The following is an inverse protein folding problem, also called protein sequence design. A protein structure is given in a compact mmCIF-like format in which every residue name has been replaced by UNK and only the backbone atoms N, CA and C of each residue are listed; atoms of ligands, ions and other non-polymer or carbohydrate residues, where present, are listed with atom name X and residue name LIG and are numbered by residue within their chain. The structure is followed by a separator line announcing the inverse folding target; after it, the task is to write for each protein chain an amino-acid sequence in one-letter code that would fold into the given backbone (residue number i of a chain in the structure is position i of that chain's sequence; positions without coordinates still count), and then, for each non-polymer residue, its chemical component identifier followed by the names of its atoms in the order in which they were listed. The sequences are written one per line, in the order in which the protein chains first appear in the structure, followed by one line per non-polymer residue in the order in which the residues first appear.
data_IF_895331197524
#
_entry.id   IF_895331197524
#
_cell.length_a   1.000
_cell.length_b   1.000
_cell.length_c   1.000
_cell.angle_alpha   90.00
_cell.angle_beta   90.00
_cell.angle_gamma   90.00
#
_symmetry.space_group_name_H-M   'P 1'
#
loop_
_entity.id
_entity.type
_entity.pdbx_description
1 polymer ?
#
# COMPACT_ATOMS: atom_id res chain seq x y z
N UNK A 1 11.83 -35.36 5.92
CA UNK A 1 11.77 -34.51 4.81
C UNK A 1 12.94 -33.07 5.17
N UNK A 2 13.88 -33.43 4.16
CA UNK A 2 14.76 -32.69 4.74
C UNK A 2 14.64 -31.26 4.24
N UNK A 3 14.56 -30.18 4.91
CA UNK A 3 14.46 -28.94 4.71
C UNK A 3 15.80 -27.87 4.55
N UNK A 4 15.55 -28.01 3.25
CA UNK A 4 17.42 -27.33 2.34
C UNK A 4 17.05 -25.42 3.13
N UNK A 5 17.73 -25.15 4.54
CA UNK A 5 18.17 -24.01 4.77
C UNK A 5 18.72 -23.22 3.79
N UNK A 6 17.93 -22.27 3.40
CA UNK A 6 19.16 -21.68 2.42
C UNK A 6 19.25 -20.22 3.46
N UNK A 7 20.35 -19.78 4.10
CA UNK A 7 21.10 -18.86 4.32
C UNK A 7 22.07 -18.40 2.77
N UNK A 8 21.35 -17.84 2.30
CA UNK A 8 21.94 -17.10 0.46
C UNK A 8 22.88 -16.12 1.05
N UNK A 9 24.30 -16.80 0.92
CA UNK A 9 25.28 -15.73 1.01
C UNK A 9 25.44 -14.73 -0.55
N UNK A 10 24.72 -13.94 -0.68
CA UNK A 10 24.45 -13.53 -1.98
C UNK A 10 24.53 -12.08 -1.92
N UNK A 11 24.83 -11.75 -0.77
CA UNK A 11 25.10 -10.55 -0.44
C UNK A 11 25.88 -9.67 1.24
N UNK A 12 27.00 -9.08 1.50
CA UNK A 12 27.64 -8.90 2.52
C UNK A 12 27.89 -7.33 2.48
N UNK A 13 26.88 -6.97 3.28
CA UNK A 13 27.02 -5.44 3.83
C UNK A 13 28.84 -5.08 3.82
N UNK A 14 29.42 -6.19 4.16
CA UNK A 14 30.95 -5.87 4.44
C UNK A 14 31.84 -5.71 3.12
N UNK A 15 31.20 -6.21 2.01
CA UNK A 15 31.95 -5.98 0.65
C UNK A 15 31.47 -5.61 -0.71
N UNK A 16 29.94 -4.92 0.28
CA UNK A 16 29.08 -4.01 -1.01
C UNK A 16 29.51 -3.04 -1.50
N UNK A 17 29.85 -2.78 -2.70
CA UNK A 17 30.40 -1.06 -3.00
C UNK A 17 28.71 -0.38 -3.01
N UNK A 18 28.62 0.30 -1.92
CA UNK A 18 27.90 1.67 -1.94
C UNK A 18 28.25 2.66 -2.49
N UNK A 19 27.18 3.33 -3.51
CA UNK A 19 27.64 4.38 -4.68
C UNK A 19 26.52 5.71 -3.94
N UNK A 20 27.00 6.69 -3.86
CA UNK A 20 25.52 7.69 -3.34
C UNK A 20 25.53 8.04 -5.39
N UNK A 21 24.81 7.83 -6.48
CA UNK A 21 24.44 7.99 -7.39
C UNK A 21 24.00 9.45 -7.40
N UNK A 22 24.60 10.67 -7.50
CA UNK A 22 23.67 12.28 -7.89
C UNK A 22 22.65 12.10 -7.01
N UNK A 23 22.95 12.53 -5.66
CA UNK A 23 22.12 13.29 -4.91
C UNK A 23 22.25 14.21 -4.94
N UNK A 24 21.47 15.40 -5.82
CA UNK A 24 21.42 16.42 -6.23
C UNK A 24 20.49 17.05 -4.65
N UNK A 25 21.03 17.90 -3.77
CA UNK A 25 20.31 18.25 -3.06
C UNK A 25 19.77 19.67 -3.98
N UNK A 26 18.02 19.40 -3.91
CA UNK A 26 17.10 20.14 -4.91
C UNK A 26 17.46 21.60 -3.80
N UNK A 27 17.89 22.72 -4.67
CA UNK A 27 17.62 23.71 -5.15
C UNK A 27 16.21 24.10 -4.58
N UNK A 28 16.41 24.98 -3.21
CA UNK A 28 15.34 25.65 -2.44
C UNK A 28 14.22 26.74 -3.52
N UNK A 29 14.34 26.84 -4.75
CA UNK A 29 13.62 27.49 -5.61
C UNK A 29 12.32 26.60 -5.76
N UNK A 30 12.41 25.52 -5.72
CA UNK A 30 11.40 25.05 -7.03
C UNK A 30 10.75 24.76 -5.38
N UNK A 31 11.26 24.58 -3.90
CA UNK A 31 10.93 24.38 -2.97
C UNK A 31 9.73 25.49 -2.33
N UNK A 32 10.39 26.67 -2.61
CA UNK A 32 9.64 27.92 -2.08
C UNK A 32 8.52 28.30 -2.36
N UNK A 33 8.11 27.37 -3.72
CA UNK A 33 6.83 27.89 -4.61
C UNK A 33 5.54 27.35 -3.56
N UNK A 34 6.13 26.00 -3.11
CA UNK A 34 4.99 24.75 -3.30
C UNK A 34 4.61 24.82 -1.81
N UNK A 35 5.76 25.37 -0.80
CA UNK A 35 5.90 25.50 0.93
C UNK A 35 4.68 26.47 1.08
N UNK A 36 5.21 28.15 0.32
CA UNK A 36 4.45 29.34 -0.06
C UNK A 36 3.10 29.01 0.09
N UNK A 37 2.52 27.94 -0.36
CA UNK A 37 0.69 27.67 -0.71
C UNK A 37 1.08 26.26 0.14
N UNK A 38 1.25 25.56 0.53
CA UNK A 38 1.38 24.26 1.33
C UNK A 38 0.25 23.21 0.42
N UNK A 39 1.06 23.23 -0.68
CA UNK A 39 0.18 22.72 -2.28
C UNK A 39 0.93 21.43 -2.57
N UNK A 40 0.35 20.36 -3.00
CA UNK A 40 0.98 19.58 -3.76
C UNK A 40 1.81 20.12 -4.66
N UNK A 41 3.05 19.34 -5.27
CA UNK A 41 4.18 19.44 -6.58
C UNK A 41 4.17 18.39 -7.09
N UNK A 42 3.19 17.79 -7.14
CA UNK A 42 2.77 16.81 -8.32
C UNK A 42 1.31 16.46 -8.33
N UNK A 43 0.88 16.27 -9.56
CA UNK A 43 -0.43 15.68 -10.47
C UNK A 43 -0.20 14.43 -10.00
N UNK A 44 -1.55 14.35 -9.12
CA UNK A 44 -1.29 12.93 -8.72
C UNK A 44 -3.07 12.35 -8.38
N UNK A 45 -3.46 11.23 -8.63
CA UNK A 45 -4.65 10.09 -8.00
C UNK A 45 -4.17 9.43 -7.16
N UNK A 46 -5.32 9.04 -6.09
CA UNK A 46 -4.63 8.36 -4.91
C UNK A 46 -6.09 7.63 -4.43
N UNK A 47 -5.45 6.32 -4.07
CA UNK A 47 -6.93 5.16 -3.80
C UNK A 47 -6.75 4.93 -2.70
N UNK A 48 -8.06 4.58 -1.96
CA UNK A 48 -7.93 4.32 -0.53
C UNK A 48 -9.42 3.05 -0.35
N UNK A 49 -8.66 1.75 0.11
CA UNK A 49 -9.82 0.32 -0.42
C UNK A 49 -10.30 0.37 0.66
N UNK A 50 -11.74 -0.24 1.72
CA UNK A 50 -11.60 -1.06 2.36
C UNK A 50 -12.67 -2.45 2.26
N UNK A 51 -12.51 -3.37 2.99
CA UNK A 51 -13.61 -3.99 2.73
C UNK A 51 -13.85 -4.96 4.48
N UNK A 52 -15.16 -5.95 4.26
CA UNK A 52 -15.75 -6.12 5.94
C UNK A 52 -15.17 -8.23 6.01
N UNK A 53 -14.43 -8.02 4.35
CA UNK A 53 -13.87 -9.88 4.81
C UNK A 53 -12.89 -9.97 5.76
N UNK A 54 -11.55 -9.44 6.50
CA UNK A 54 -10.98 -9.69 7.45
C UNK A 54 -11.29 -8.73 8.83
N UNK A 55 -10.47 -8.83 9.70
CA UNK A 55 -10.90 -8.05 11.07
C UNK A 55 -10.03 -6.68 10.37
N UNK A 56 -9.04 -6.51 9.95
CA UNK A 56 -7.98 -5.29 9.09
C UNK A 56 -8.75 -4.62 8.49
N UNK A 57 -9.82 -5.00 7.72
CA UNK A 57 -11.14 -4.88 7.21
C UNK A 57 -9.80 -4.15 5.64
N UNK A 58 -9.24 -5.29 5.42
CA UNK A 58 -8.39 -5.40 4.14
C UNK A 58 -9.13 -6.54 3.15
N UNK A 59 -8.73 -6.76 2.21
CA UNK A 59 -9.04 -7.85 1.34
C UNK A 59 -8.41 -9.12 1.83
N UNK A 60 -9.34 -10.23 1.78
CA UNK A 60 -8.35 -11.57 2.07
C UNK A 60 -7.35 -12.22 1.85
N UNK A 61 -7.38 -12.38 0.45
CA UNK A 61 -6.18 -12.90 -0.63
C UNK A 61 -4.95 -11.82 -0.43
N UNK A 62 -5.02 -10.60 0.35
CA UNK A 62 -3.82 -9.69 0.33
C UNK A 62 -3.45 -9.86 1.56
N UNK A 63 -4.24 -10.22 2.72
CA UNK A 63 -3.95 -10.09 3.84
C UNK A 63 -2.73 -11.64 4.13
N UNK A 64 -4.03 -12.71 3.43
CA UNK A 64 -3.19 -14.31 3.63
C UNK A 64 -1.55 -14.24 3.17
N UNK A 65 -1.36 -13.52 1.70
CA UNK A 65 0.10 -13.56 1.21
C UNK A 65 0.97 -12.73 1.73
N UNK A 66 0.22 -11.72 2.46
CA UNK A 66 1.15 -10.94 3.47
C UNK A 66 1.53 -11.26 4.52
N UNK A 67 0.64 -12.00 5.17
CA UNK A 67 1.08 -12.58 6.27
C UNK A 67 1.76 -14.18 6.18
N UNK A 68 1.76 -14.90 5.33
CA UNK A 68 2.29 -16.01 4.58
C UNK A 68 4.17 -15.16 4.25
N UNK A 69 4.34 -14.52 3.79
CA UNK A 69 5.52 -13.50 3.45
C UNK A 69 6.25 -13.38 5.06
N UNK A 70 5.37 -12.50 5.54
CA UNK A 70 6.10 -12.27 6.84
C UNK A 70 6.73 -13.36 7.93
N UNK A 71 5.66 -14.70 8.01
CA UNK A 71 6.03 -15.68 8.51
C UNK A 71 7.31 -16.02 8.04
N UNK A 72 7.32 -16.58 6.78
CA UNK A 72 8.66 -17.08 6.05
C UNK A 72 9.65 -16.56 6.42
N UNK A 73 9.92 -15.17 6.61
CA UNK A 73 10.48 -14.52 7.18
C UNK A 73 11.33 -14.68 8.81
N UNK A 74 10.10 -14.82 9.84
CA UNK A 74 10.20 -14.71 10.88
C UNK A 74 10.39 -16.47 11.57
N UNK A 75 9.41 -17.59 10.58
CA UNK A 75 9.89 -19.09 11.34
C UNK A 75 10.57 -20.12 10.06
N UNK A 76 11.68 -21.15 10.34
CA UNK A 76 11.90 -22.10 9.44
C UNK A 76 10.84 -23.03 9.29
N UNK A 77 9.58 -23.25 10.31
CA UNK A 77 9.23 -24.53 10.23
C UNK A 77 7.76 -24.12 10.49
N UNK A 78 6.91 -24.65 9.44
CA UNK A 78 5.42 -25.22 9.58
C UNK A 78 4.69 -23.43 8.84
N UNK A 79 4.89 -23.12 7.98
CA UNK A 79 4.07 -21.87 7.61
C UNK A 79 2.96 -21.75 7.15
N UNK A 80 2.38 -22.99 6.69
CA UNK A 80 0.95 -22.65 6.44
C UNK A 80 -0.36 -23.17 7.33
N UNK A 81 -0.13 -24.23 7.95
CA UNK A 81 -0.93 -23.88 9.01
C UNK A 81 -1.15 -22.75 10.26
N UNK A 82 -0.58 -22.27 10.95
CA UNK A 82 -0.54 -20.93 11.42
C UNK A 82 -1.13 -19.91 11.08
N UNK A 83 -0.83 -19.53 9.17
CA UNK A 83 -1.61 -18.66 8.87
C UNK A 83 -2.50 -18.60 7.99
N UNK A 84 -2.77 -19.61 7.39
CA UNK A 84 -4.71 -20.21 7.19
C UNK A 84 -5.50 -21.00 7.86
N UNK A 85 -6.38 -20.31 8.19
CA UNK A 85 -7.35 -20.98 8.71
C UNK A 85 -8.00 -22.41 8.57
N UNK A 86 -8.03 -22.79 9.22
CA UNK A 86 -8.14 -24.60 8.36
C UNK A 86 -10.03 -24.66 7.85
N UNK A 87 -10.79 -23.72 8.10
CA UNK A 87 -11.59 -23.07 7.39
C UNK A 87 -11.28 -23.00 5.69
N UNK A 88 -10.54 -22.82 5.08
CA UNK A 88 -10.20 -22.05 3.64
C UNK A 88 -9.08 -23.67 3.39
N UNK A 89 -8.90 -24.11 4.16
CA UNK A 89 -8.14 -25.43 3.48
C UNK A 89 -8.73 -26.76 3.53
N UNK A 90 -8.97 -27.46 1.99
CA UNK A 90 -9.17 -28.67 2.02
C UNK A 90 -8.46 -29.28 0.95
N UNK A 91 -9.03 -30.60 0.90
CA UNK A 91 -8.46 -31.65 -0.13
C UNK A 91 -7.80 -30.93 -1.75
N UNK A 92 -8.96 -30.23 -2.22
CA UNK A 92 -8.67 -29.76 -3.42
C UNK A 92 -7.42 -28.62 -3.27
N UNK A 93 -7.51 -27.84 -2.18
CA UNK A 93 -6.05 -26.95 -2.02
C UNK A 93 -4.91 -27.11 -2.91
N UNK A 94 -4.66 -26.64 -3.63
CA UNK A 94 -3.37 -26.68 -4.94
C UNK A 94 -2.33 -26.26 -3.70
N UNK A 95 -1.37 -26.64 -3.39
CA UNK A 95 -0.07 -26.12 -2.94
C UNK A 95 1.14 -26.49 -4.16
N UNK A 96 1.84 -24.96 -4.30
CA UNK A 96 3.32 -24.97 -5.51
C UNK A 96 4.41 -24.68 -4.33
N UNK A 97 4.77 -25.43 -3.81
CA UNK A 97 6.16 -25.30 -2.80
C UNK A 97 7.62 -25.55 -3.96
N UNK A 98 8.07 -24.03 -3.95
CA UNK A 98 8.96 -24.33 -4.82
C UNK A 98 8.91 -25.37 -6.39
N UNK A 99 8.35 -24.51 -6.89
CA UNK A 99 7.60 -25.34 -8.69
C UNK A 99 9.07 -24.84 -9.13
N UNK A 100 9.60 -24.07 -8.58
CA UNK A 100 11.27 -23.91 -9.79
C UNK A 100 12.49 -25.05 -9.49
N UNK A 101 11.88 -25.88 -8.57
CA UNK A 101 13.01 -26.75 -8.29
C UNK A 101 13.68 -25.57 -6.70
N UNK A 102 15.10 -26.15 -6.99
CA UNK A 102 16.11 -25.22 -5.72
C UNK A 102 16.15 -23.51 -6.21
N UNK A 103 15.99 -23.05 -5.04
CA UNK A 103 16.50 -21.27 -5.05
C UNK A 103 17.58 -20.86 -3.95
N UNK A 104 18.45 -21.41 -4.68
CA UNK A 104 20.02 -20.77 -4.02
C UNK A 104 20.35 -19.94 -3.97
N UNK A 105 19.87 -19.28 -5.38
CA UNK A 105 20.95 -17.92 -5.38
C UNK A 105 19.58 -17.39 -5.59
N UNK A 106 19.47 -15.81 -4.74
CA UNK A 106 18.60 -14.96 -4.51
C UNK A 106 19.17 -13.45 -4.20
N UNK A 107 18.21 -12.38 -3.75
CA UNK A 107 18.44 -10.92 -3.63
C UNK A 107 19.12 -10.63 -4.86
N UNK A 108 20.12 -9.43 -4.43
CA UNK A 108 20.49 -8.37 -5.34
C UNK A 108 21.40 -9.21 -6.53
N UNK A 109 22.01 -10.17 -5.77
CA UNK A 109 22.52 -10.83 -7.10
C UNK A 109 22.05 -11.91 -8.11
N UNK A 110 20.43 -12.23 -7.62
CA UNK A 110 19.45 -12.98 -8.51
C UNK A 110 18.64 -12.07 -9.41
N UNK A 111 18.31 -10.54 -8.86
CA UNK A 111 17.06 -9.72 -9.68
C UNK A 111 17.62 -8.46 -8.74
N UNK A 112 17.79 -7.17 -9.88
CA UNK A 112 17.88 -5.86 -9.84
C UNK A 112 16.85 -5.33 -8.77
N UNK A 113 16.97 -4.77 -7.75
CA UNK A 113 16.07 -4.32 -7.02
C UNK A 113 15.88 -2.86 -6.98
N UNK A 114 14.75 -2.06 -7.36
CA UNK A 114 14.64 -0.86 -7.69
C UNK A 114 13.20 -0.43 -6.24
N UNK A 115 13.26 0.89 -5.33
CA UNK A 115 12.27 1.24 -5.25
C UNK A 115 10.83 1.73 -5.87
N UNK A 116 9.76 1.20 -5.11
CA UNK A 116 8.69 1.34 -5.89
C UNK A 116 8.25 0.56 -6.69
N UNK A 117 8.88 -0.48 -6.79
CA UNK A 117 8.51 -1.41 -7.67
C UNK A 117 7.29 -2.53 -7.05
N UNK A 118 7.13 -2.37 -6.41
CA UNK A 118 6.12 -3.74 -5.46
C UNK A 118 4.87 -2.43 -4.99
N UNK A 119 3.83 -1.50 -5.66
CA UNK A 119 3.10 -0.91 -4.81
C UNK A 119 1.66 -1.61 -5.13
N UNK A 120 1.37 -2.41 -5.63
CA UNK A 120 -0.02 -3.08 -5.49
C UNK A 120 0.05 -3.89 -4.55
N UNK A 121 1.66 -4.83 -4.21
CA UNK A 121 2.08 -5.40 -2.49
C UNK A 121 1.87 -4.37 -1.93
N UNK A 122 2.32 -3.04 -1.93
CA UNK A 122 2.23 -2.02 -1.05
C UNK A 122 0.93 -1.46 -0.21
N UNK A 123 -0.28 -2.14 -1.01
CA UNK A 123 -1.41 -1.33 -1.34
C UNK A 123 -2.53 -2.36 -0.52
N UNK A 124 -3.10 -2.91 -2.22
CA UNK A 124 -4.37 -3.98 -1.90
C UNK A 124 -4.32 -5.02 -2.48
N UNK A 125 -3.42 -5.64 -3.33
CA UNK A 125 -3.00 -6.73 -3.35
C UNK A 125 -3.78 -7.55 -4.84
N UNK A 126 -4.20 -5.72 -5.60
CA UNK A 126 -4.74 -5.71 -6.99
C UNK A 126 -6.36 -5.51 -6.43
N UNK A 127 -6.57 -5.51 -5.52
CA UNK A 127 -8.54 -4.87 -5.34
C UNK A 127 -8.28 -3.36 -5.37
N UNK A 128 -9.75 -2.61 -5.39
CA UNK A 128 -9.79 -1.46 -5.52
C UNK A 128 -9.13 -0.32 -6.54
N UNK A 129 -8.38 0.31 -6.79
CA UNK A 129 -7.33 0.60 -7.39
C UNK A 129 -6.25 1.11 -6.97
N UNK A 130 -5.34 1.33 -8.03
CA UNK A 130 -4.25 2.11 -7.85
C UNK A 130 -3.73 3.82 -8.64
N UNK A 131 -3.03 4.48 -7.97
CA UNK A 131 -2.72 5.60 -8.49
C UNK A 131 -0.94 5.99 -9.50
N UNK A 132 -0.33 4.78 -9.20
CA UNK A 132 0.74 4.80 -9.87
C UNK A 132 1.91 5.54 -8.88
N UNK A 133 1.68 6.54 -8.12
CA UNK A 133 2.46 6.65 -7.46
C UNK A 133 3.03 5.42 -5.92
N UNK A 134 4.20 5.28 -5.97
CA UNK A 134 5.36 4.91 -4.51
C UNK A 134 5.09 5.57 -4.02
N UNK A 135 5.56 5.02 -2.94
CA UNK A 135 5.35 5.44 -1.18
C UNK A 135 7.28 5.61 -0.62
N UNK A 136 7.69 4.34 -0.69
CA UNK A 136 9.12 4.57 -0.22
C UNK A 136 9.61 5.55 -0.93
N UNK A 137 10.22 5.64 -0.16
CA UNK A 137 11.40 7.22 -0.16
C UNK A 137 10.95 8.54 -0.45
N UNK A 138 9.81 8.53 -0.45
CA UNK A 138 9.39 10.34 -0.30
C UNK A 138 8.71 10.40 1.07
N UNK A 139 9.00 11.72 1.17
CA UNK A 139 8.81 12.30 2.58
C UNK A 139 6.82 12.69 2.59
N UNK A 140 6.34 13.28 4.02
CA UNK A 140 4.40 13.08 3.99
C UNK A 140 4.19 14.37 3.48
N UNK A 141 5.04 15.18 2.40
CA UNK A 141 4.01 16.39 1.59
C UNK A 141 4.33 16.07 0.51
N UNK A 142 4.60 14.81 -0.28
CA UNK A 142 4.05 14.05 -1.20
C UNK A 142 3.00 13.04 -1.18
N UNK A 143 2.06 13.91 -1.95
CA UNK A 143 0.54 13.61 -1.68
C UNK A 143 0.29 12.22 -2.24
N UNK A 144 1.03 11.60 -3.61
CA UNK A 144 1.29 10.45 -3.50
C UNK A 144 1.23 9.17 -2.12
N UNK A 145 2.20 9.31 -1.25
CA UNK A 145 2.27 8.67 0.05
C UNK A 145 1.04 9.42 1.23
N UNK A 146 0.99 10.79 1.49
CA UNK A 146 -0.29 11.10 2.39
C UNK A 146 -1.27 10.85 2.05
N UNK A 147 -1.64 11.65 0.37
CA UNK A 147 -3.12 10.90 0.05
C UNK A 147 -3.63 9.80 0.03
N UNK A 148 -2.85 8.75 -0.21
CA UNK A 148 -3.17 7.44 -0.41
C UNK A 148 -3.52 6.97 1.14
N UNK A 149 -2.96 7.49 2.22
CA UNK A 149 -3.18 7.64 3.05
C UNK A 149 -4.08 7.61 4.01
N UNK A 150 -4.56 9.16 3.37
CA UNK A 150 -6.13 10.01 3.99
C UNK A 150 -7.26 9.46 3.58
N UNK A 151 -7.37 8.96 1.78
CA UNK A 151 -8.40 7.93 1.88
C UNK A 151 -8.67 6.57 2.01
N UNK A 152 -7.10 5.88 2.73
CA UNK A 152 -7.45 4.59 3.25
C UNK A 152 -8.15 4.36 4.50
N UNK A 153 -7.91 5.97 4.93
CA UNK A 153 -8.63 6.23 6.55
C UNK A 153 -10.09 6.64 6.34
N UNK A 154 -10.51 7.15 5.07
CA UNK A 154 -11.51 7.55 5.00
C UNK A 154 -12.37 6.13 4.55
N UNK A 155 -12.07 5.25 3.43
CA UNK A 155 -11.84 3.61 3.14
C UNK A 155 -12.77 3.17 4.72
N UNK A 156 -11.44 3.36 5.17
CA UNK A 156 -11.71 2.27 6.32
C UNK A 156 -12.71 2.52 7.42
N UNK A 157 -12.74 3.93 7.85
CA UNK A 157 -13.82 4.42 8.56
C UNK A 157 -14.87 4.47 7.78
N UNK A 158 -15.59 4.49 6.46
CA UNK A 158 -16.58 4.20 6.11
C UNK A 158 -17.15 2.57 6.75
N UNK A 159 -16.20 1.70 5.88
CA UNK A 159 -16.82 0.26 6.64
C UNK A 159 -16.80 -0.05 7.87
N UNK A 160 -15.42 0.78 8.87
CA UNK A 160 -15.42 0.47 9.80
C UNK A 160 -17.02 0.71 11.05
N UNK A 161 -17.49 1.77 9.95
CA UNK A 161 -18.97 2.81 11.23
C UNK A 161 -19.99 1.97 10.78
N UNK A 162 -19.92 0.56 9.99
CA UNK A 162 -20.99 -0.12 8.84
C UNK A 162 -22.06 0.92 8.13
N UNK A 163 -21.22 1.80 7.65
CA UNK A 163 -22.31 2.59 6.78
C UNK A 163 -22.33 1.80 5.00
N UNK A 164 -21.04 0.75 5.12
CA UNK A 164 -20.52 0.45 3.73
C UNK A 164 -20.37 -1.18 4.04
N UNK A 165 -20.34 -2.40 3.26
CA UNK A 165 -19.13 -3.54 3.35
C UNK A 165 -18.23 -3.69 2.91
N UNK A 166 -18.10 -2.61 1.49
CA UNK A 166 -16.70 -2.46 0.48
C UNK A 166 -16.87 -1.34 0.54
N UNK A 167 -15.71 -0.55 0.36
CA UNK A 167 -15.62 1.16 -0.28
C UNK A 167 -14.38 1.36 -0.82
N UNK A 168 -14.52 2.09 -1.56
CA UNK A 168 -13.30 2.82 -2.77
C UNK A 168 -13.43 4.14 -2.43
N UNK A 169 -12.37 4.61 -1.58
CA UNK A 169 -12.11 6.00 -1.94
C UNK A 169 -11.10 6.89 -2.91
N UNK A 170 -11.50 7.85 -3.47
CA UNK A 170 -10.68 8.20 -4.33
C UNK A 170 -10.39 9.58 -4.46
N UNK A 171 -9.23 10.32 -4.25
CA UNK A 171 -9.02 11.84 -4.63
C UNK A 171 -7.74 11.96 -5.67
N UNK A 172 -7.58 13.37 -6.11
CA UNK A 172 -6.85 13.98 -7.62
C UNK A 172 -6.33 15.25 -6.66
N UNK A 173 -5.18 15.57 -6.97
CA UNK A 173 -4.47 16.95 -7.33
C UNK A 173 -4.09 17.38 -8.31
N UNK A 174 -4.20 18.56 -8.31
CA UNK A 174 -3.03 19.36 -9.15
C UNK A 174 -1.80 20.16 -8.03
N UNK A 175 -0.93 20.35 -9.33
CA UNK A 175 0.45 20.86 -9.10
C UNK A 175 0.08 22.37 -8.45
N UNK A 176 0.56 22.71 -7.09
CA UNK A 176 0.36 24.23 -6.82
C UNK A 176 -1.60 24.45 -6.63
N UNK A 177 -2.18 23.55 -6.24
CA UNK A 177 -3.46 23.43 -5.76
C UNK A 177 -3.67 22.64 -4.29
N UNK A 178 -3.30 23.41 -3.22
CA UNK A 178 -4.07 22.83 -2.01
C UNK A 178 -5.41 21.68 -1.84
N UNK A 179 -6.37 22.18 -2.41
CA UNK A 179 -7.21 21.38 -2.58
C UNK A 179 -7.38 20.61 -3.21
N UNK A 180 -8.12 19.15 -3.29
CA UNK A 180 -8.29 18.54 -4.40
C UNK A 180 -9.15 18.89 -5.06
N UNK A 181 -9.17 18.03 -6.45
CA UNK A 181 -9.77 18.46 -7.87
C UNK A 181 -11.16 17.57 -7.61
N UNK A 182 -10.50 16.89 -7.13
CA UNK A 182 -11.67 15.46 -6.91
C UNK A 182 -11.69 14.97 -6.03
N UNK A 183 -12.94 14.40 -4.93
CA UNK A 183 -13.12 12.84 -4.46
C UNK A 183 -14.25 12.35 -4.97
N UNK A 184 -14.25 11.16 -4.93
CA UNK A 184 -15.16 10.09 -5.05
C UNK A 184 -15.02 9.10 -4.28
N UNK A 185 -16.69 8.37 -3.84
CA UNK A 185 -16.66 7.16 -3.15
C UNK A 185 -17.92 6.24 -4.01
N UNK A 186 -17.41 5.38 -4.13
CA UNK A 186 -18.37 4.19 -4.49
C UNK A 186 -18.43 2.59 -3.40
N UNK A 187 -19.29 2.51 -3.24
CA UNK A 187 -19.48 1.24 -2.10
C UNK A 187 -19.86 -0.17 -2.73
N UNK A 188 -19.94 -0.12 -4.01
CA UNK A 188 -20.12 -1.32 -4.72
C UNK A 188 -21.04 -1.40 -4.44
N UNK A 189 -22.37 -1.23 -4.17
CA UNK A 189 -23.63 -1.22 -3.84
C UNK A 189 -24.05 -1.92 -2.66
N UNK A 190 -23.01 -1.20 -1.82
CA UNK A 190 -22.65 -2.20 -0.54
C UNK A 190 -23.56 -1.34 0.63
N UNK A 191 -23.11 0.24 0.04
CA UNK A 191 -23.96 1.23 0.70
C UNK A 191 -25.23 0.92 1.87
N UNK A 192 -25.50 1.78 2.72
CA UNK A 192 -26.58 1.50 3.57
C UNK A 192 -27.55 2.64 3.10
N UNK A 193 -26.65 3.44 2.41
CA UNK A 193 -26.79 5.02 2.22
C UNK A 193 -26.93 4.91 0.88
N UNK A 194 -27.02 6.37 -0.27
CA UNK A 194 -26.22 6.68 -1.89
C UNK A 194 -25.02 6.57 -1.22
N UNK A 195 -24.57 6.63 -2.39
CA UNK A 195 -22.87 7.00 -2.04
C UNK A 195 -22.36 8.50 -2.25
N UNK A 196 -23.44 9.40 -2.71
CA UNK A 196 -23.41 11.01 -2.64
C UNK A 196 -23.60 11.19 -1.40
N UNK A 197 -24.30 10.63 -0.49
CA UNK A 197 -24.76 11.07 1.19
C UNK A 197 -23.28 10.70 1.66
N UNK A 198 -22.72 9.42 1.68
CA UNK A 198 -21.42 8.99 2.17
C UNK A 198 -20.47 9.89 1.86
N UNK A 199 -20.20 10.16 0.56
CA UNK A 199 -19.51 11.02 0.16
C UNK A 199 -19.28 12.58 0.97
N UNK A 200 -20.76 13.15 1.14
CA UNK A 200 -21.11 14.58 2.03
C UNK A 200 -20.30 14.73 2.85
N UNK A 201 -20.89 13.10 3.51
CA UNK A 201 -20.02 12.78 5.36
C UNK A 201 -18.91 12.76 5.40
N UNK A 202 -18.06 12.06 4.56
CA UNK A 202 -16.78 12.02 4.01
C UNK A 202 -16.08 13.46 4.16
N UNK A 203 -16.48 14.19 3.11
CA UNK A 203 -16.06 15.50 3.37
C UNK A 203 -16.16 16.80 4.24
N UNK A 204 -17.34 16.23 5.04
CA UNK A 204 -17.33 17.41 6.31
C UNK A 204 -16.51 16.63 7.27
N UNK A 205 -16.17 15.26 7.72
CA UNK A 205 -14.97 15.07 8.52
C UNK A 205 -13.55 14.65 8.32
N UNK A 206 -13.47 14.53 6.76
CA UNK A 206 -12.03 14.42 6.49
C UNK A 206 -11.66 15.65 5.71
N UNK A 207 -10.28 16.37 5.83
CA UNK A 207 -9.99 17.11 5.27
C UNK A 207 -9.02 16.73 4.46
N UNK A 208 -9.12 16.91 3.15
CA UNK A 208 -8.12 16.39 2.11
C UNK A 208 -7.03 17.15 1.66
N UNK A 209 -7.08 18.64 1.97
CA UNK A 209 -6.10 19.47 2.07
C UNK A 209 -4.73 18.86 1.88
N UNK A 210 -3.26 19.06 0.88
CA UNK A 210 -2.34 18.16 0.83
C UNK A 210 -1.20 18.86 2.14
N UNK A 211 -1.80 19.55 2.80
CA UNK A 211 -1.18 19.92 4.22
C UNK A 211 -1.96 20.63 5.28
N UNK A 212 -2.13 19.66 6.23
CA UNK A 212 -3.33 20.29 7.18
C UNK A 212 -1.96 20.66 8.98
N UNK A 213 -2.07 21.86 8.89
CA UNK A 213 -1.51 22.68 10.35
C UNK A 213 -2.05 22.06 10.75
N UNK A 214 -1.42 20.97 11.81
CA UNK A 214 -1.56 19.82 12.82
C UNK A 214 -2.43 20.60 14.06
N UNK A 215 -3.06 21.98 14.37
CA UNK A 215 -3.19 23.03 15.08
C UNK A 215 -4.62 22.70 15.22
#
# INVERSE_FOLDING_TARGET
MMLVLMRTNAMSWLTLSSRALILHRVSMAILQSALRRLAPVTKVTCFGYATDETPELMPLSHVLATKLGARLTEVRRHVIKPVIPEKYLDEKTIFHLNPSGRFVIGGPHGDAGLTGRKIIIDTYGGWGAHGGGAFSGKDPTKVDRSGAYIVRQAAKSIVASGLARRCIVQVSYAIGVPEPLSVFVDTYGTGKIPDKEILNIVKEKIRFQAWNDCH
#
